data_IF_890390424824
#
_entry.id   IF_890390424824
#
_cell.length_a   1.000
_cell.length_b   1.000
_cell.length_c   1.000
_cell.angle_alpha   90.00
_cell.angle_beta   90.00
_cell.angle_gamma   90.00
#
_symmetry.space_group_name_H-M   'P 1'
#
loop_
_entity.id
_entity.type
_entity.pdbx_description
1 polymer ?
#
# COMPACT_ATOMS: atom_id res chain seq x y z
N UNK A 1 44.58 -28.67 27.67
CA UNK A 1 43.19 -27.67 27.13
C UNK A 1 42.21 -27.82 28.20
N UNK A 2 42.12 -26.57 28.75
CA UNK A 2 40.61 -26.78 30.11
C UNK A 2 39.27 -26.52 29.22
N UNK A 3 38.71 -27.27 30.41
CA UNK A 3 37.10 -27.31 29.73
C UNK A 3 36.62 -25.35 29.81
N UNK A 4 37.09 -24.81 30.95
CA UNK A 4 36.76 -23.44 30.17
C UNK A 4 37.14 -22.68 28.86
N UNK A 5 38.25 -23.07 28.51
CA UNK A 5 38.89 -23.17 27.11
C UNK A 5 37.92 -23.14 25.89
N UNK A 6 37.60 -24.51 26.30
CA UNK A 6 36.69 -25.01 25.06
C UNK A 6 35.18 -24.20 25.13
N UNK A 7 34.72 -24.12 26.16
CA UNK A 7 33.59 -23.08 26.60
C UNK A 7 33.74 -21.94 26.24
N UNK A 8 34.63 -20.70 26.44
CA UNK A 8 34.97 -19.46 25.86
C UNK A 8 35.38 -19.64 24.17
N UNK A 9 35.37 -20.63 23.85
CA UNK A 9 36.01 -20.88 22.21
C UNK A 9 34.66 -20.86 21.56
N UNK A 10 33.77 -21.89 22.15
CA UNK A 10 32.00 -21.68 21.86
C UNK A 10 31.19 -20.58 21.74
N UNK A 11 31.35 -20.05 22.97
CA UNK A 11 30.90 -18.78 22.90
C UNK A 11 31.29 -17.70 21.44
N UNK A 12 32.59 -17.62 21.78
CA UNK A 12 33.08 -16.49 20.99
C UNK A 12 32.62 -16.65 18.85
N UNK A 13 32.55 -18.77 18.70
CA UNK A 13 32.14 -18.60 17.58
C UNK A 13 30.67 -18.51 17.29
N UNK A 14 30.13 -18.76 18.57
CA UNK A 14 28.56 -18.54 18.35
C UNK A 14 28.14 -17.13 18.07
N UNK A 15 28.99 -16.35 19.10
CA UNK A 15 29.13 -14.24 18.31
C UNK A 15 29.31 -14.29 16.93
N UNK A 16 30.24 -15.10 16.44
CA UNK A 16 30.55 -14.78 15.25
C UNK A 16 30.03 -15.23 13.94
N UNK A 17 29.25 -15.91 14.39
CA UNK A 17 27.69 -16.97 13.37
C UNK A 17 26.83 -15.83 13.53
N UNK A 18 26.38 -15.33 14.44
CA UNK A 18 25.41 -14.09 15.15
C UNK A 18 25.36 -13.05 14.02
N UNK A 19 26.66 -12.28 13.89
CA UNK A 19 27.19 -11.51 13.72
C UNK A 19 27.16 -11.59 12.31
N UNK A 20 27.85 -12.90 11.57
CA UNK A 20 28.00 -13.28 9.97
C UNK A 20 26.52 -12.75 9.30
N UNK A 21 25.52 -13.35 10.57
CA UNK A 21 24.10 -13.68 9.93
C UNK A 21 23.42 -12.12 9.56
N UNK A 22 23.33 -10.83 10.95
CA UNK A 22 23.26 -9.68 10.55
C UNK A 22 23.58 -9.18 9.41
N UNK A 23 25.19 -9.55 8.81
CA UNK A 23 25.54 -9.35 7.46
C UNK A 23 24.38 -9.38 6.46
N UNK A 24 24.09 -10.26 6.52
CA UNK A 24 22.98 -10.71 5.48
C UNK A 24 21.90 -10.25 5.37
N UNK A 25 21.66 -9.19 5.24
CA UNK A 25 20.07 -9.11 4.78
C UNK A 25 19.19 -9.38 3.91
N UNK A 26 18.08 -10.04 4.63
CA UNK A 26 17.01 -10.27 3.30
C UNK A 26 16.04 -10.29 3.13
N UNK A 27 15.26 -9.84 1.99
CA UNK A 27 13.88 -9.27 1.97
C UNK A 27 12.80 -10.49 2.69
N UNK A 28 11.93 -9.94 3.45
CA UNK A 28 10.81 -10.72 3.74
C UNK A 28 9.36 -11.08 2.83
N UNK A 29 9.58 -10.32 1.80
CA UNK A 29 9.01 -10.03 0.38
C UNK A 29 9.81 -10.51 -0.74
N UNK A 30 9.19 -11.85 -1.78
CA UNK A 30 9.76 -11.76 -3.11
C UNK A 30 9.57 -10.51 -3.57
N UNK A 31 10.14 -10.33 -4.68
CA UNK A 31 10.32 -8.90 -5.78
C UNK A 31 11.57 -8.80 -6.43
N UNK A 32 11.33 -7.77 -7.05
CA UNK A 32 12.38 -6.82 -7.55
C UNK A 32 13.18 -6.03 -6.91
N UNK A 33 14.64 -6.08 -6.49
CA UNK A 33 15.40 -5.25 -5.69
C UNK A 33 15.58 -3.94 -6.46
N UNK A 34 14.88 -2.28 -5.55
CA UNK A 34 15.44 -1.45 -6.76
C UNK A 34 16.23 -0.32 -5.24
N UNK A 35 17.64 -0.32 -5.96
CA UNK A 35 18.49 0.50 -5.14
C UNK A 35 18.17 1.86 -4.93
N UNK A 36 18.34 2.65 -4.16
CA UNK A 36 17.72 4.08 -3.40
C UNK A 36 19.24 4.81 -3.51
N UNK A 37 20.13 4.20 -3.68
CA UNK A 37 21.54 4.87 -3.78
C UNK A 37 22.57 4.08 -5.01
N UNK A 38 22.52 5.07 -5.95
CA UNK A 38 22.55 4.62 -7.56
C UNK A 38 24.51 4.24 -7.25
N UNK A 39 25.18 4.54 -6.23
CA UNK A 39 26.86 4.10 -6.27
C UNK A 39 26.65 2.83 -5.48
N UNK A 40 25.27 2.02 -5.30
CA UNK A 40 25.83 0.71 -4.64
C UNK A 40 26.91 0.13 -5.42
N UNK A 41 28.20 -0.04 -5.01
CA UNK A 41 29.49 -1.06 -5.72
C UNK A 41 29.04 -2.10 -4.93
N UNK A 42 29.19 -3.60 -5.51
CA UNK A 42 30.10 -4.51 -4.32
C UNK A 42 30.46 -4.77 -3.27
N UNK A 43 31.25 -3.42 -3.11
CA UNK A 43 32.28 -3.07 -2.06
C UNK A 43 31.70 -1.80 -1.10
N UNK A 44 30.86 -0.89 -1.51
CA UNK A 44 30.48 -0.14 -0.70
C UNK A 44 29.94 -0.34 0.70
N UNK A 45 30.88 0.49 1.96
CA UNK A 45 30.44 0.36 3.27
C UNK A 45 28.87 1.06 3.53
N UNK A 46 28.22 0.63 4.27
CA UNK A 46 27.00 1.37 4.69
C UNK A 46 26.99 0.95 6.06
N UNK A 47 26.73 1.83 6.72
CA UNK A 47 26.44 2.42 7.80
C UNK A 47 25.45 1.52 8.44
N UNK A 48 24.72 1.33 9.58
CA UNK A 48 24.11 0.22 9.85
C UNK A 48 23.09 1.16 10.29
N UNK A 49 21.41 1.08 9.38
CA UNK A 49 20.49 1.89 9.49
C UNK A 49 20.30 2.41 8.00
N UNK A 50 21.79 2.63 6.96
CA UNK A 50 21.45 2.96 5.92
C UNK A 50 20.55 2.61 5.03
N UNK A 51 19.60 3.19 4.38
CA UNK A 51 18.73 2.65 3.27
C UNK A 51 18.78 2.15 2.06
N UNK A 52 19.65 0.93 1.85
CA UNK A 52 20.18 0.93 1.02
C UNK A 52 19.30 0.35 -0.61
N UNK A 53 17.81 0.33 -0.37
CA UNK A 53 16.72 0.27 -1.77
C UNK A 53 15.64 -0.59 -1.17
N UNK A 54 14.61 -0.70 -1.70
CA UNK A 54 13.41 -1.13 -1.55
C UNK A 54 13.33 -2.48 -2.52
N UNK A 55 12.62 -3.08 -1.76
CA UNK A 55 11.98 -4.63 -2.93
C UNK A 55 10.59 -4.21 -3.43
N UNK A 56 10.55 -4.12 -4.20
CA UNK A 56 9.40 -4.03 -5.00
C UNK A 56 8.84 -5.73 -5.77
N UNK A 57 6.79 -5.47 -4.42
CA UNK A 57 6.50 -6.75 -5.50
C UNK A 57 6.16 -6.94 -6.57
N UNK A 58 5.76 -8.00 -7.60
CA UNK A 58 5.40 -8.14 -8.83
C UNK A 58 3.96 -8.03 -8.63
N UNK A 59 3.26 -8.23 -7.37
CA UNK A 59 1.95 -8.39 -7.39
C UNK A 59 1.52 -6.78 -7.08
N UNK A 60 0.75 -6.24 -8.06
CA UNK A 60 0.61 -4.74 -8.12
C UNK A 60 -0.74 -4.83 -7.28
N UNK A 61 -1.09 -3.94 -6.34
CA UNK A 61 -2.03 -3.42 -5.45
C UNK A 61 -2.56 -2.42 -5.81
N UNK A 62 -4.01 -2.29 -5.95
CA UNK A 62 -4.76 -1.10 -5.85
C UNK A 62 -5.55 -0.96 -4.60
N UNK A 63 -5.02 0.62 -4.23
CA UNK A 63 -5.68 0.94 -2.89
C UNK A 63 -6.89 2.27 -3.50
N UNK A 64 -7.98 1.75 -3.37
CA UNK A 64 -9.11 3.09 -3.51
C UNK A 64 -9.41 3.86 -2.01
N UNK A 65 -10.03 4.93 -2.43
CA UNK A 65 -10.49 5.73 -0.65
C UNK A 65 -12.07 5.84 -1.05
N UNK A 66 -12.70 5.53 -0.08
CA UNK A 66 -14.12 5.93 0.04
C UNK A 66 -14.97 6.87 1.53
N UNK A 67 -15.73 7.89 1.06
CA UNK A 67 -16.18 8.20 2.29
C UNK A 67 -17.35 7.52 3.02
N UNK A 68 -17.05 8.55 4.30
CA UNK A 68 -17.93 7.37 5.20
C UNK A 68 -19.23 6.61 4.59
N UNK A 69 -19.79 7.70 4.03
CA UNK A 69 -21.32 7.21 3.84
C UNK A 69 -21.77 6.10 2.67
N UNK A 70 -19.99 6.17 2.03
CA UNK A 70 -20.18 4.48 0.80
C UNK A 70 -19.52 3.24 1.55
N UNK A 71 -18.74 3.71 2.20
CA UNK A 71 -17.89 3.00 3.08
C UNK A 71 -19.11 1.63 3.10
N UNK A 72 -20.01 1.20 3.62
CA UNK A 72 -20.90 0.40 3.62
C UNK A 72 -21.06 -0.50 2.46
N UNK A 73 -20.97 0.28 1.41
CA UNK A 73 -21.95 -0.61 0.03
C UNK A 73 -20.40 -1.82 -0.23
N UNK A 74 -19.37 -1.66 0.12
CA UNK A 74 -18.37 -2.44 -0.82
C UNK A 74 -18.13 -3.72 0.80
N UNK A 75 -18.07 -4.94 -0.25
CA UNK A 75 -17.72 -5.87 0.27
C UNK A 75 -16.42 -6.53 -0.51
N UNK A 76 -15.71 -7.35 0.58
CA UNK A 76 -14.50 -8.71 0.29
C UNK A 76 -15.33 -9.01 -0.78
N UNK A 77 -13.82 -9.56 -1.94
CA UNK A 77 -15.10 -10.28 -3.02
C UNK A 77 -15.57 -10.26 -4.04
N UNK A 78 -16.15 -9.00 -3.86
CA UNK A 78 -16.98 -8.18 -4.92
C UNK A 78 -15.90 -7.65 -6.29
N UNK A 79 -16.60 -7.92 -7.31
CA UNK A 79 -15.16 -7.45 -8.70
C UNK A 79 -16.03 -6.23 -9.05
N UNK A 80 -14.79 -5.23 -9.26
CA UNK A 80 -14.56 -4.33 -9.33
C UNK A 80 -13.64 -3.96 -10.84
N UNK A 81 -13.62 -2.94 -11.83
CA UNK A 81 -13.17 -2.12 -12.96
C UNK A 81 -12.29 -1.17 -12.44
N UNK A 82 -10.73 -0.92 -13.14
CA UNK A 82 -9.51 0.01 -12.94
C UNK A 82 -9.76 0.55 -14.42
N UNK A 83 -9.65 1.98 -14.47
CA UNK A 83 -9.79 2.52 -15.29
C UNK A 83 -8.33 3.63 -14.81
N UNK A 84 -7.33 3.69 -16.01
CA UNK A 84 -5.66 4.62 -15.80
C UNK A 84 -6.85 6.01 -15.97
N UNK A 85 -5.88 6.41 -15.87
CA UNK A 85 -5.78 8.18 -15.93
C UNK A 85 -5.66 8.32 -17.57
N UNK A 86 -6.28 8.62 -18.43
CA UNK A 86 -6.28 9.15 -19.95
C UNK A 86 -5.96 7.83 -20.38
N UNK A 87 -6.83 6.69 -20.00
CA UNK A 87 -7.00 5.07 -20.99
C UNK A 87 -8.57 4.97 -21.04
N UNK A 88 -9.39 4.35 -21.73
CA UNK A 88 -10.33 3.56 -21.83
C UNK A 88 -10.47 2.29 -21.36
N UNK A 89 -9.12 2.20 -21.55
CA UNK A 89 -9.14 0.60 -20.95
C UNK A 89 -9.43 -0.03 -19.59
N UNK A 90 -9.97 -0.88 -19.64
CA UNK A 90 -10.70 -1.64 -18.60
C UNK A 90 -10.36 -2.66 -18.18
N UNK A 91 -9.51 -2.66 -16.50
CA UNK A 91 -9.09 -3.71 -15.93
C UNK A 91 -9.93 -4.31 -15.32
N UNK A 92 -10.26 -5.65 -14.99
CA UNK A 92 -10.95 -6.44 -13.47
C UNK A 92 -9.90 -6.31 -12.86
N UNK A 93 -10.31 -6.17 -11.45
CA UNK A 93 -9.86 -6.16 -9.85
C UNK A 93 -11.07 -6.67 -9.36
N UNK A 94 -10.67 -6.79 -7.89
CA UNK A 94 -11.83 -8.24 -7.13
C UNK A 94 -11.25 -7.46 -5.39
N UNK A 95 -12.47 -6.94 -5.15
CA UNK A 95 -11.98 -6.87 -3.69
C UNK A 95 -11.11 -7.49 -2.40
N UNK A 96 -10.27 -7.23 -2.05
CA UNK A 96 -9.65 -7.89 -1.66
C UNK A 96 -9.70 -7.81 0.51
N UNK A 97 -9.87 -6.48 0.97
CA UNK A 97 -10.23 -5.94 2.02
C UNK A 97 -10.57 -4.72 1.94
N UNK A 98 -11.66 -4.14 3.10
CA UNK A 98 -12.20 -2.87 3.66
C UNK A 98 -11.64 -2.64 4.74
N UNK A 99 -10.96 -1.40 4.56
CA UNK A 99 -10.46 -1.42 5.95
C UNK A 99 -11.82 -0.50 6.58
N UNK A 100 -12.02 -0.03 7.63
CA UNK A 100 -12.92 0.11 8.36
C UNK A 100 -12.04 1.87 9.12
N UNK A 101 -10.83 1.50 9.60
CA UNK A 101 -10.39 2.22 10.46
C UNK A 101 -10.10 4.08 9.42
N UNK A 102 -10.68 4.76 9.55
CA UNK A 102 -10.51 6.33 8.79
C UNK A 102 -9.01 6.26 8.58
N UNK A 103 -8.97 7.03 7.30
CA UNK A 103 -6.84 6.94 7.84
C UNK A 103 -7.00 8.72 6.81
N UNK A 104 -6.53 9.31 7.39
CA UNK A 104 -5.61 11.13 6.71
C UNK A 104 -4.39 10.32 6.22
N UNK A 105 -4.73 11.17 4.59
CA UNK A 105 -4.10 10.78 3.41
C UNK A 105 -3.17 11.91 3.39
N UNK A 106 -1.93 11.46 3.23
CA UNK A 106 -1.04 12.68 3.37
C UNK A 106 0.31 12.42 2.40
N UNK A 107 0.49 13.59 1.92
CA UNK A 107 1.35 12.91 0.47
C UNK A 107 1.31 12.37 -0.32
N UNK A 108 -0.24 12.07 -0.79
CA UNK A 108 -0.63 11.28 -1.64
C UNK A 108 -0.74 12.35 -3.26
N UNK A 109 -1.19 11.24 -4.14
CA UNK A 109 -1.14 12.14 -5.40
C UNK A 109 -2.66 12.24 -5.48
N UNK A 110 -3.39 11.58 -4.99
CA UNK A 110 -5.04 12.05 -4.80
C UNK A 110 -5.36 13.21 -3.94
N UNK A 111 -4.31 14.04 -3.45
CA UNK A 111 -4.65 15.59 -3.23
C UNK A 111 -4.72 16.23 -3.78
N UNK A 112 -5.75 17.04 -3.58
CA UNK A 112 -6.11 18.40 -4.75
C UNK A 112 -4.77 18.98 -4.92
N UNK A 113 -3.46 19.15 -4.10
CA UNK A 113 -2.38 19.83 -4.28
C UNK A 113 -1.53 19.28 -5.08
N UNK A 114 -1.81 18.15 -5.76
CA UNK A 114 -0.79 17.11 -6.77
C UNK A 114 -1.99 16.90 -8.31
N UNK A 115 -3.20 17.69 -7.97
CA UNK A 115 -4.05 17.74 -9.27
C UNK A 115 -5.03 16.68 -8.57
N UNK A 116 -5.19 15.65 -7.67
CA UNK A 116 -5.76 14.75 -7.00
C UNK A 116 -7.48 15.41 -6.86
N UNK A 117 -8.63 14.20 -6.70
CA UNK A 117 -10.28 14.93 -6.36
C UNK A 117 -10.10 15.36 -4.90
N UNK A 118 -9.20 14.95 -4.00
CA UNK A 118 -9.24 14.91 -2.42
C UNK A 118 -9.07 16.44 -2.03
N UNK A 119 -9.77 17.28 -1.40
CA UNK A 119 -9.27 18.19 -1.15
C UNK A 119 -8.76 18.33 0.19
N UNK A 120 -7.84 19.13 0.46
CA UNK A 120 -7.28 19.27 1.58
C UNK A 120 -6.89 20.69 2.57
N UNK A 121 -6.59 20.77 3.55
CA UNK A 121 -6.07 21.84 4.67
C UNK A 121 -4.70 21.29 4.79
N UNK A 122 -4.35 22.71 5.48
CA UNK A 122 -2.59 22.47 6.06
C UNK A 122 -2.79 22.28 7.42
N UNK A 123 -2.11 21.33 7.69
CA UNK A 123 -2.52 21.06 9.41
C UNK A 123 -1.07 21.60 10.08
N UNK A 124 -1.42 22.70 11.43
CA UNK A 124 -0.95 23.63 12.00
C UNK A 124 0.49 23.00 12.18
N UNK A 125 1.50 23.27 12.37
CA UNK A 125 3.01 22.64 12.50
C UNK A 125 3.62 23.14 11.58
N UNK A 126 5.34 22.80 12.24
CA UNK A 126 6.54 23.29 11.77
C UNK A 126 6.74 22.43 10.13
N UNK A 127 5.50 22.38 9.29
CA UNK A 127 5.99 22.24 8.30
C UNK A 127 4.46 21.92 7.36
N UNK A 128 4.46 22.07 6.15
CA UNK A 128 3.68 22.39 5.30
C UNK A 128 2.89 20.91 5.13
N UNK A 129 2.42 20.23 6.23
CA UNK A 129 1.37 18.95 5.72
C UNK A 129 0.22 18.77 5.45
N UNK A 130 -0.21 19.02 4.22
CA UNK A 130 -1.86 19.12 3.97
C UNK A 130 -2.34 17.60 3.87
N UNK A 131 -3.07 17.43 5.10
CA UNK A 131 -4.34 16.35 4.85
C UNK A 131 -5.54 16.59 4.40
N UNK A 132 -6.00 15.44 3.95
CA UNK A 132 -7.28 15.69 3.67
C UNK A 132 -8.49 15.54 4.56
N UNK A 133 -9.30 16.67 4.02
CA UNK A 133 -10.03 17.11 4.79
C UNK A 133 -11.43 16.68 5.63
N UNK A 134 -11.55 15.28 4.64
CA UNK A 134 -12.02 14.16 5.04
C UNK A 134 -11.57 12.82 5.51
N UNK A 135 -11.98 12.07 6.51
CA UNK A 135 -11.75 10.64 7.04
C UNK A 135 -12.12 9.64 5.15
N UNK A 136 -11.22 9.45 4.81
CA UNK A 136 -11.21 8.49 4.02
C UNK A 136 -10.72 6.77 4.32
N UNK A 137 -11.89 6.13 3.98
CA UNK A 137 -11.62 4.66 3.96
C UNK A 137 -10.95 4.15 3.18
N UNK A 138 -10.23 3.39 3.79
CA UNK A 138 -8.97 2.65 2.64
C UNK A 138 -9.65 1.07 1.94
N UNK A 139 -10.02 0.75 0.57
CA UNK A 139 -10.07 -0.42 0.17
C UNK A 139 -8.73 -0.84 -0.66
N UNK A 140 -8.68 -2.25 -0.61
CA UNK A 140 -7.71 -3.25 -1.30
C UNK A 140 -8.17 -3.99 -2.16
N UNK A 141 -7.93 -3.70 -3.53
CA UNK A 141 -8.05 -4.61 -4.53
C UNK A 141 -6.79 -5.02 -5.35
N UNK A 142 -7.08 -6.19 -6.03
CA UNK A 142 -6.24 -6.84 -6.60
C UNK A 142 -6.50 -7.50 -8.03
N UNK A 143 -5.24 -7.23 -9.06
CA UNK A 143 -5.83 -7.45 -10.45
C UNK A 143 -6.17 -8.91 -10.41
N UNK A 144 -7.27 -9.04 -11.36
CA UNK A 144 -7.65 -10.56 -11.74
C UNK A 144 -7.17 -11.32 -12.72
N UNK A 145 -6.28 -10.43 -13.37
CA UNK A 145 -5.40 -10.63 -14.68
C UNK A 145 -3.85 -9.77 -14.68
N UNK A 146 -2.57 -10.51 -14.59
CA UNK A 146 -1.88 -9.67 -15.23
C UNK A 146 -1.46 -7.93 -15.70
N UNK A 147 -1.19 -6.96 -14.88
CA UNK A 147 -1.92 -5.81 -15.13
C UNK A 147 -0.08 -5.04 -15.41
N UNK A 148 -0.18 -4.36 -16.71
CA UNK A 148 1.02 -3.59 -17.21
C UNK A 148 1.34 -2.41 -16.83
N UNK A 149 1.33 -2.61 -15.47
CA UNK A 149 1.09 -0.38 -14.99
C UNK A 149 2.23 -0.37 -13.65
N UNK A 150 2.18 1.03 -14.26
CA UNK A 150 3.67 1.74 -13.52
C UNK A 150 2.74 1.71 -11.91
N UNK A 151 4.07 1.45 -10.76
CA UNK A 151 3.81 1.55 -9.40
C UNK A 151 3.30 3.07 -9.48
N UNK A 152 2.37 3.34 -8.49
CA UNK A 152 2.32 5.31 -8.26
C UNK A 152 1.09 5.74 -9.37
N UNK A 153 0.86 4.65 -10.42
CA UNK A 153 -0.38 5.61 -11.12
C UNK A 153 -1.59 5.60 -10.10
N UNK A 154 -2.01 7.00 -10.80
CA UNK A 154 -3.81 7.50 -10.26
C UNK A 154 -4.41 6.41 -11.20
N UNK A 155 -5.41 5.51 -10.58
CA UNK A 155 -6.19 4.88 -11.21
C UNK A 155 -7.73 5.63 -11.00
N UNK A 156 -8.92 5.32 -11.53
CA UNK A 156 -10.61 5.25 -11.26
C UNK A 156 -10.84 3.70 -11.05
N UNK A 157 -11.36 4.01 -9.74
CA UNK A 157 -12.25 2.48 -9.98
C UNK A 157 -13.58 2.29 -9.26
N UNK A 158 -14.49 2.00 -10.51
CA UNK A 158 -16.10 1.83 -10.62
C UNK A 158 -16.22 0.16 -10.31
N UNK A 159 -17.20 0.14 -9.26
CA UNK A 159 -17.72 -0.64 -8.63
C UNK A 159 -19.34 -0.99 -9.01
N UNK A 160 -19.84 -1.82 -9.69
CA UNK A 160 -21.18 -2.14 -9.57
C UNK A 160 -21.79 -2.40 -8.96
N UNK A 161 -22.60 -1.68 -8.55
CA UNK A 161 -23.31 -2.43 -7.28
C UNK A 161 -24.68 -2.66 -8.22
N UNK A 162 -24.85 -4.15 -8.20
CA UNK A 162 -26.03 -5.03 -8.83
C UNK A 162 -27.13 -5.09 -7.46
N UNK A 163 -27.74 -3.72 -7.00
CA UNK A 163 -29.03 -3.80 -5.98
C UNK A 163 -30.09 -3.95 -7.30
N UNK A 164 -31.29 -4.93 -6.56
CA UNK A 164 -31.81 -5.64 -7.53
C UNK A 164 -32.87 -4.30 -7.13
N UNK A 165 -33.55 -4.19 -8.63
CA UNK A 165 -34.82 -2.85 -9.00
C UNK A 165 -35.42 -2.96 -7.50
N UNK A 166 -35.76 -4.33 -7.13
CA UNK A 166 -36.74 -4.06 -5.93
C UNK A 166 -36.67 -3.40 -4.87
N UNK A 167 -35.26 -3.39 -4.62
CA UNK A 167 -34.34 -2.98 -3.29
C UNK A 167 -34.45 -1.38 -3.53
N UNK A 168 -34.10 -0.57 -4.56
CA UNK A 168 -34.11 0.67 -5.20
C UNK A 168 -35.99 1.58 -4.80
N UNK A 169 -36.82 0.75 -5.42
CA UNK A 169 -37.74 1.20 -5.11
C UNK A 169 -38.51 0.64 -4.10
N UNK A 170 -38.15 -0.01 -2.89
CA UNK A 170 -38.46 0.00 -1.77
C UNK A 170 -37.80 0.91 -0.88
N UNK A 171 -36.38 1.92 -0.89
CA UNK A 171 -36.01 2.57 -0.98
C UNK A 171 -36.69 3.76 -0.97
N UNK A 172 -37.17 4.22 -2.32
CA UNK A 172 -37.79 5.47 -2.74
C UNK A 172 -39.36 5.02 -2.28
N UNK A 173 -39.85 4.25 -1.68
CA UNK A 173 -41.01 4.42 -0.90
C UNK A 173 -40.80 4.58 0.49
N UNK A 174 -39.60 4.02 1.10
CA UNK A 174 -39.72 4.55 2.50
C UNK A 174 -39.19 5.80 2.83
N UNK A 175 -38.63 6.79 1.24
CA UNK A 175 -37.99 8.24 1.35
C UNK A 175 -39.48 9.27 1.54
N UNK A 176 -40.25 8.49 1.02
CA UNK A 176 -41.53 9.29 0.85
C UNK A 176 -42.13 9.18 1.40
N UNK A 177 -42.53 8.11 2.18
CA UNK A 177 -43.23 8.69 3.98
C UNK A 177 -42.66 9.10 5.08
#
# INVERSE_FOLDING_TARGET
>A
MTAEKIESDRTALHELRCRREELAVRSTISGTFVPKLPSLSKQAFLPKGTQAGEVVSEKLMVYAYAQDRDIGKFKPGEEATVYLRGSLEARPVRITAVNRIAAQLKDSPLLQRHGGPVPVYVAEGNGQNYISVLPLYRIELEFTTPADIASGSVVTVKIRHSERLGEQLWKLILSAL
#
